data_IF_672021654219
#
_entry.id   IF_672021654219
#
_cell.length_a   1.000
_cell.length_b   1.000
_cell.length_c   1.000
_cell.angle_alpha   90.00
_cell.angle_beta   90.00
_cell.angle_gamma   90.00
#
_symmetry.space_group_name_H-M   'P 1'
#
loop_
_entity.id
_entity.type
_entity.pdbx_description
1 polymer ?
#
# COMPACT_ATOMS: atom_id res chain seq x y z
N UNK A 1 -2.02 -17.68 31.53
CA UNK A 1 -2.27 -17.03 30.81
C UNK A 1 -1.85 -17.36 29.12
N UNK A 2 -0.39 -18.29 29.03
CA UNK A 2 -0.17 -19.14 28.05
C UNK A 2 -0.99 -20.25 27.22
N UNK A 3 -2.74 -20.95 27.74
CA UNK A 3 -3.51 -21.41 27.42
C UNK A 3 -4.44 -20.83 26.23
N UNK A 4 -4.61 -19.50 26.30
CA UNK A 4 -5.50 -18.55 25.39
C UNK A 4 -4.56 -17.77 23.99
N UNK A 5 -2.96 -17.78 24.14
CA UNK A 5 -2.30 -17.26 23.01
C UNK A 5 -2.28 -18.81 22.11
N UNK A 6 -2.60 -19.75 22.46
CA UNK A 6 -2.68 -21.16 21.47
C UNK A 6 -3.18 -21.30 20.41
N UNK A 7 -5.00 -21.06 21.33
CA UNK A 7 -6.15 -21.02 20.27
C UNK A 7 -6.23 -19.93 19.21
N UNK A 8 -5.59 -18.25 19.59
CA UNK A 8 -5.65 -17.36 18.75
C UNK A 8 -4.76 -17.73 17.19
N UNK A 9 -3.56 -17.85 17.85
CA UNK A 9 -2.64 -18.23 16.77
C UNK A 9 -3.36 -19.76 16.02
N UNK A 10 -3.61 -20.26 16.28
CA UNK A 10 -4.27 -21.88 15.57
C UNK A 10 -5.53 -21.13 14.83
N UNK A 11 -6.45 -20.74 15.13
CA UNK A 11 -7.59 -19.69 14.45
C UNK A 11 -6.88 -18.54 13.74
N UNK A 12 -5.71 -18.26 13.65
CA UNK A 12 -5.23 -17.32 12.64
C UNK A 12 -4.99 -18.47 11.47
N UNK A 13 -3.87 -19.18 11.72
CA UNK A 13 -3.53 -19.67 10.75
C UNK A 13 -4.66 -20.71 10.12
N UNK A 14 -5.24 -21.10 10.69
CA UNK A 14 -7.10 -21.75 10.00
C UNK A 14 -7.38 -20.70 9.18
N UNK A 15 -7.75 -19.96 9.47
CA UNK A 15 -8.68 -18.42 8.82
C UNK A 15 -7.83 -17.60 7.64
N UNK A 16 -6.47 -18.01 7.94
CA UNK A 16 -5.37 -17.93 6.42
C UNK A 16 -5.07 -19.09 5.59
N UNK A 17 -5.54 -20.15 5.89
CA UNK A 17 -5.21 -21.58 5.02
C UNK A 17 -6.41 -21.47 4.37
N UNK A 18 -7.63 -21.30 5.12
CA UNK A 18 -8.78 -21.24 4.28
C UNK A 18 -9.34 -20.34 3.29
N UNK A 19 -8.69 -19.10 3.60
CA UNK A 19 -8.74 -17.75 2.47
C UNK A 19 -8.39 -18.52 1.22
N UNK A 20 -6.87 -18.68 1.44
CA UNK A 20 -5.48 -19.36 0.78
C UNK A 20 -6.28 -19.98 -0.02
N UNK A 21 -7.01 -21.40 0.71
CA UNK A 21 -7.59 -22.64 -0.36
C UNK A 21 -8.63 -21.63 -1.25
N UNK A 22 -9.68 -21.01 -0.45
CA UNK A 22 -10.73 -20.49 -1.29
C UNK A 22 -10.32 -19.55 -2.79
N UNK A 23 -9.01 -18.80 -2.52
CA UNK A 23 -8.55 -18.30 -3.44
C UNK A 23 -7.83 -19.33 -4.78
N UNK A 24 -7.11 -20.76 -4.32
CA UNK A 24 -6.49 -21.58 -5.39
C UNK A 24 -8.01 -22.47 -5.96
N UNK A 25 -9.03 -22.42 -5.15
CA UNK A 25 -10.34 -23.54 -5.28
C UNK A 25 -11.18 -22.10 -6.69
N UNK A 26 -11.45 -21.24 -6.35
CA UNK A 26 -12.30 -19.95 -7.06
C UNK A 26 -11.26 -20.18 -8.08
N UNK A 27 -9.48 -20.37 -8.61
CA UNK A 27 -8.99 -20.24 -10.17
C UNK A 27 -8.98 -21.92 -10.47
N UNK A 28 -9.12 -22.71 -9.81
CA UNK A 28 -9.16 -24.17 -10.03
C UNK A 28 -10.60 -24.23 -10.86
N UNK A 29 -11.78 -24.20 -10.27
CA UNK A 29 -13.03 -23.75 -11.23
C UNK A 29 -12.78 -22.88 -12.03
N UNK A 30 -12.35 -21.86 -12.46
CA UNK A 30 -12.56 -21.28 -13.29
C UNK A 30 -11.47 -21.69 -14.73
N UNK A 31 -10.29 -22.87 -14.11
CA UNK A 31 -9.60 -23.35 -14.97
C UNK A 31 -10.19 -24.88 -15.64
N UNK A 32 -11.19 -25.07 -15.12
CA UNK A 32 -11.62 -26.64 -15.79
C UNK A 32 -13.08 -25.97 -16.34
N UNK A 33 -13.48 -24.74 -16.34
CA UNK A 33 -14.77 -24.42 -17.10
C UNK A 33 -14.26 -23.13 -18.26
N UNK A 34 -13.09 -23.40 -18.17
CA UNK A 34 -12.12 -23.03 -19.63
C UNK A 34 -11.70 -24.27 -20.13
N UNK A 35 -11.12 -25.21 -19.42
CA UNK A 35 -11.29 -26.36 -20.21
C UNK A 35 -12.20 -27.35 -20.92
N UNK A 36 -13.37 -27.06 -20.21
CA UNK A 36 -14.64 -27.61 -20.53
C UNK A 36 -14.99 -26.66 -21.80
N UNK A 37 -15.06 -25.28 -21.98
CA UNK A 37 -15.54 -24.41 -23.32
C UNK A 37 -14.70 -25.02 -24.50
N UNK A 38 -13.61 -25.72 -24.56
CA UNK A 38 -12.94 -26.13 -25.39
C UNK A 38 -13.22 -27.75 -25.92
N UNK A 39 -14.18 -28.05 -25.25
CA UNK A 39 -14.98 -29.67 -25.50
C UNK A 39 -16.05 -29.36 -26.78
N UNK A 40 -15.28 -30.27 -27.87
CA UNK A 40 -16.48 -30.11 -29.24
C UNK A 40 -17.70 -30.10 -29.37
N UNK A 41 -18.16 -29.35 -29.95
CA UNK A 41 -19.75 -29.36 -29.80
C UNK A 41 -20.27 -30.94 -29.74
N UNK A 42 -21.63 -31.02 -28.97
CA UNK A 42 -22.03 -31.69 -28.82
C UNK A 42 -22.37 -32.95 -29.91
N UNK A 43 -22.61 -34.31 -30.02
CA UNK A 43 -22.51 -35.01 -30.76
C UNK A 43 -24.07 -34.82 -31.09
N UNK A 44 -24.46 -34.67 -32.69
CA UNK A 44 -25.53 -33.93 -33.54
C UNK A 44 -25.87 -32.13 -33.04
N UNK A 45 -24.98 -31.57 -32.64
CA UNK A 45 -25.05 -30.25 -32.56
C UNK A 45 -24.49 -29.85 -34.43
N UNK A 46 -25.89 -29.63 -34.87
CA UNK A 46 -25.18 -28.53 -36.72
C UNK A 46 -25.50 -27.12 -36.14
N UNK A 47 -24.21 -26.80 -36.56
CA UNK A 47 -23.98 -25.53 -36.48
C UNK A 47 -25.14 -25.06 -37.70
N UNK A 48 -25.29 -23.55 -36.91
CA UNK A 48 -26.76 -22.98 -38.05
C UNK A 48 -25.33 -22.73 -38.93
N UNK A 49 -26.25 -23.35 -40.41
CA UNK A 49 -25.52 -22.96 -41.68
C UNK A 49 -25.15 -21.57 -41.68
N UNK A 50 -23.99 -21.63 -42.09
CA UNK A 50 -23.07 -19.93 -41.93
C UNK A 50 -24.00 -19.50 -43.01
N UNK A 51 -24.51 -18.71 -42.11
CA UNK A 51 -25.55 -17.07 -43.09
C UNK A 51 -24.13 -16.83 -43.81
N UNK A 52 -24.84 -16.62 -45.24
CA UNK A 52 -23.95 -16.21 -46.54
C UNK A 52 -22.86 -14.83 -46.08
N UNK A 53 -21.54 -14.71 -46.61
CA UNK A 53 -20.75 -13.58 -45.41
C UNK A 53 -21.21 -12.33 -46.03
N UNK A 54 -22.17 -12.00 -47.03
CA UNK A 54 -22.50 -11.04 -47.14
C UNK A 54 -23.74 -10.45 -46.66
N UNK A 55 -24.70 -10.92 -46.34
CA UNK A 55 -26.06 -10.69 -45.98
C UNK A 55 -25.85 -10.37 -44.32
N UNK A 56 -25.07 -10.97 -43.29
CA UNK A 56 -24.90 -10.42 -41.81
C UNK A 56 -24.33 -9.54 -41.53
N UNK A 57 -23.02 -9.26 -41.96
CA UNK A 57 -22.11 -7.76 -41.94
C UNK A 57 -21.91 -6.88 -42.34
N UNK A 58 -22.80 -6.86 -43.59
CA UNK A 58 -23.09 -5.33 -43.90
C UNK A 58 -23.92 -4.83 -43.49
N UNK A 59 -24.86 -5.69 -43.49
CA UNK A 59 -26.37 -5.50 -42.66
C UNK A 59 -26.57 -5.19 -41.56
N UNK A 60 -25.29 -5.53 -40.75
CA UNK A 60 -25.25 -5.40 -39.16
C UNK A 60 -24.38 -4.13 -39.45
N UNK A 61 -23.65 -3.55 -40.17
CA UNK A 61 -23.24 -2.39 -40.22
C UNK A 61 -23.65 -1.45 -40.44
N UNK A 62 -24.65 -1.63 -41.33
CA UNK A 62 -25.84 -0.60 -41.76
C UNK A 62 -26.67 -0.31 -40.64
N UNK A 63 -27.00 -1.54 -40.13
CA UNK A 63 -28.20 -0.98 -39.43
C UNK A 63 -27.95 -0.77 -37.47
N UNK A 64 -26.29 -1.25 -37.20
CA UNK A 64 -25.62 -1.39 -36.13
C UNK A 64 -24.35 -0.53 -36.13
N UNK A 65 -24.54 1.09 -36.70
CA UNK A 65 -23.05 1.55 -36.49
C UNK A 65 -22.24 1.59 -35.15
N UNK A 66 -21.05 0.97 -35.06
CA UNK A 66 -20.50 0.58 -34.21
C UNK A 66 -20.36 -0.62 -33.13
N UNK A 67 -21.48 -1.78 -34.34
CA UNK A 67 -21.30 -2.90 -33.97
C UNK A 67 -19.38 -3.35 -34.89
N UNK A 68 -18.67 -3.64 -33.76
CA UNK A 68 -17.65 -4.19 -33.48
C UNK A 68 -17.39 -5.65 -33.72
N UNK A 69 -18.01 -6.69 -34.40
CA UNK A 69 -18.02 -8.06 -34.43
C UNK A 69 -17.17 -8.38 -35.63
N UNK A 70 -17.08 -7.39 -37.25
CA UNK A 70 -16.41 -8.15 -37.60
C UNK A 70 -14.98 -7.89 -37.52
N UNK A 71 -14.44 -6.64 -36.87
CA UNK A 71 -13.68 -6.50 -35.86
C UNK A 71 -12.79 -7.59 -35.22
N UNK A 72 -13.58 -7.81 -34.40
CA UNK A 72 -13.51 -9.18 -33.47
C UNK A 72 -13.38 -10.34 -34.04
N UNK A 73 -13.75 -10.70 -35.12
CA UNK A 73 -13.66 -11.77 -35.61
C UNK A 73 -12.23 -11.79 -36.41
N UNK A 74 -11.88 -11.04 -36.90
CA UNK A 74 -10.99 -10.78 -37.90
C UNK A 74 -9.72 -11.24 -36.90
N UNK A 75 -9.38 -10.18 -35.44
CA UNK A 75 -8.87 -10.40 -34.67
C UNK A 75 -8.56 -12.22 -34.31
N UNK A 76 -9.69 -12.77 -33.81
CA UNK A 76 -9.84 -14.44 -33.71
C UNK A 76 -8.65 -15.09 -34.59
N UNK A 77 -9.38 -14.70 -35.81
CA UNK A 77 -8.65 -15.72 -37.24
C UNK A 77 -7.29 -15.21 -37.51
N UNK A 78 -7.19 -13.59 -37.58
CA UNK A 78 -5.74 -13.21 -37.77
C UNK A 78 -4.79 -13.26 -36.75
N UNK A 79 -5.38 -13.20 -35.32
CA UNK A 79 -4.36 -12.88 -34.64
C UNK A 79 -3.35 -11.49 -34.48
N UNK A 80 -3.80 -10.75 -35.61
CA UNK A 80 -2.86 -9.62 -36.08
C UNK A 80 -3.64 -8.16 -36.61
N UNK A 81 -4.75 -8.13 -36.15
CA UNK A 81 -5.12 -6.68 -36.26
C UNK A 81 -5.09 -5.49 -35.80
N UNK A 82 -4.21 -4.64 -36.31
CA UNK A 82 -4.13 -3.15 -35.79
C UNK A 82 -5.18 -2.56 -36.11
N UNK A 83 -5.92 -2.10 -34.93
CA UNK A 83 -7.50 -0.76 -35.48
C UNK A 83 -7.43 -0.03 -34.18
N UNK A 84 -7.90 0.78 -34.93
CA UNK A 84 -7.76 2.62 -34.10
C UNK A 84 -8.96 2.77 -33.48
N UNK A 85 -9.07 2.71 -32.30
CA UNK A 85 -10.35 3.49 -31.24
C UNK A 85 -10.68 4.90 -32.04
N UNK A 86 -12.30 4.95 -32.14
CA UNK A 86 -12.59 6.21 -32.74
C UNK A 86 -13.34 6.66 -31.59
N UNK A 87 -12.65 6.56 -30.32
CA UNK A 87 -13.48 7.05 -29.39
C UNK A 87 -13.24 8.63 -29.15
N UNK A 88 -12.98 9.53 -28.02
CA UNK A 88 -12.64 10.82 -28.38
C UNK A 88 -11.82 10.50 -27.08
N UNK A 89 -10.92 11.60 -27.21
CA UNK A 89 -9.85 11.86 -26.17
C UNK A 89 -8.78 11.34 -25.77
N UNK A 90 -8.70 10.67 -24.67
CA UNK A 90 -7.68 9.39 -23.72
C UNK A 90 -8.17 8.02 -24.16
N UNK A 91 -9.17 7.81 -24.67
CA UNK A 91 -9.72 6.60 -25.16
C UNK A 91 -9.23 6.44 -26.91
N UNK A 92 -8.46 6.91 -27.40
CA UNK A 92 -7.40 7.14 -29.26
C UNK A 92 -6.45 6.62 -28.70
N UNK A 93 -6.64 5.70 -29.69
CA UNK A 93 -5.14 4.47 -29.85
C UNK A 93 -5.44 3.38 -30.09
N UNK A 94 -4.29 2.49 -30.77
CA UNK A 94 -4.83 1.03 -31.17
C UNK A 94 -5.40 0.49 -30.04
N UNK A 95 -6.20 -0.30 -30.98
CA UNK A 95 -7.54 -1.47 -29.88
C UNK A 95 -6.42 -3.05 -29.56
N UNK A 96 -5.82 -3.05 -30.69
CA UNK A 96 -4.87 -4.22 -30.62
C UNK A 96 -3.38 -4.33 -31.35
N UNK A 97 -2.47 -4.53 -30.08
CA UNK A 97 -1.35 -3.76 -30.33
C UNK A 97 -0.55 -5.94 -31.08
N UNK A 98 0.57 -5.57 -31.75
CA UNK A 98 1.21 -6.69 -32.05
C UNK A 98 1.66 -7.90 -30.94
N UNK A 99 1.30 -9.00 -31.29
CA UNK A 99 1.51 -9.97 -30.07
C UNK A 99 2.48 -9.48 -29.26
N UNK A 100 2.13 -9.36 -28.01
CA UNK A 100 3.03 -9.55 -27.03
C UNK A 100 2.89 -10.61 -26.10
N UNK A 101 4.50 -11.38 -26.03
CA UNK A 101 4.78 -12.44 -24.84
C UNK A 101 4.53 -12.14 -23.63
N UNK A 102 3.59 -12.72 -22.89
CA UNK A 102 3.91 -12.80 -21.53
C UNK A 102 4.17 -14.10 -21.51
N UNK A 103 4.60 -14.37 -19.32
CA UNK A 103 5.01 -15.51 -19.30
C UNK A 103 3.75 -16.23 -19.05
N UNK A 104 3.55 -17.03 -19.80
CA UNK A 104 2.50 -18.33 -19.44
C UNK A 104 1.78 -18.93 -21.30
N UNK A 105 2.64 -17.57 -22.40
CA UNK A 105 2.61 -18.49 -23.68
C UNK A 105 1.30 -17.75 -24.27
N UNK A 106 0.36 -17.18 -23.97
CA UNK A 106 -0.70 -16.55 -25.06
C UNK A 106 -0.59 -15.47 -25.51
N UNK A 107 -0.27 -15.22 -27.09
CA UNK A 107 -0.29 -14.38 -27.62
C UNK A 107 -1.57 -13.12 -28.04
N UNK A 108 -1.67 -12.36 -27.10
CA UNK A 108 -3.00 -11.68 -26.93
C UNK A 108 -2.88 -10.36 -27.04
N UNK A 109 -3.90 -9.36 -27.29
CA UNK A 109 -4.00 -8.01 -27.19
C UNK A 109 -3.50 -7.59 -26.08
N UNK A 110 -3.55 -6.08 -26.02
CA UNK A 110 -2.82 -5.59 -24.86
C UNK A 110 -3.84 -5.43 -23.67
N UNK A 111 -4.77 -5.54 -24.02
CA UNK A 111 -6.25 -5.60 -23.12
C UNK A 111 -6.11 -6.75 -22.29
N UNK A 112 -5.89 -8.02 -23.15
CA UNK A 112 -6.46 -9.44 -22.26
C UNK A 112 -5.24 -9.55 -21.61
N UNK A 113 -3.24 -9.15 -21.91
CA UNK A 113 -2.38 -8.92 -21.08
C UNK A 113 -2.50 -8.39 -19.72
N UNK A 114 -2.67 -7.25 -20.18
CA UNK A 114 -3.26 -6.55 -19.12
C UNK A 114 -4.00 -6.87 -17.63
N UNK A 115 -5.23 -7.71 -18.40
CA UNK A 115 -6.08 -8.41 -17.64
C UNK A 115 -5.42 -9.72 -16.92
N UNK A 116 -5.03 -10.75 -17.41
CA UNK A 116 -3.76 -11.73 -17.27
C UNK A 116 -2.89 -11.23 -16.24
N UNK A 117 -2.16 -10.06 -16.38
CA UNK A 117 -1.02 -9.55 -15.02
C UNK A 117 -1.79 -9.12 -13.87
N UNK A 118 -3.03 -8.30 -13.96
CA UNK A 118 -3.52 -7.88 -13.10
C UNK A 118 -3.96 -8.81 -11.93
N UNK A 119 -5.03 -10.23 -12.61
CA UNK A 119 -5.91 -10.97 -12.11
C UNK A 119 -5.04 -12.16 -11.69
N UNK A 120 -3.68 -12.63 -12.53
CA UNK A 120 -3.31 -13.96 -12.30
C UNK A 120 -1.85 -13.89 -11.50
N UNK A 121 -1.41 -12.55 -11.65
CA UNK A 121 -0.04 -12.46 -10.81
C UNK A 121 -0.20 -11.46 -9.94
N UNK A 122 -0.56 -10.26 -10.17
CA UNK A 122 -0.52 -8.62 -9.10
C UNK A 122 -1.67 -9.02 -8.29
N UNK A 123 -2.64 -9.55 -8.19
CA UNK A 123 -3.62 -9.38 -7.39
C UNK A 123 -3.47 -10.79 -6.59
N UNK A 124 -3.41 -12.43 -6.74
CA UNK A 124 -3.07 -13.67 -6.14
C UNK A 124 -1.85 -13.09 -5.15
N UNK A 125 -1.08 -12.55 -6.08
CA UNK A 125 0.78 -12.58 -5.31
C UNK A 125 0.87 -11.57 -4.50
N UNK A 126 0.43 -10.36 -4.76
CA UNK A 126 0.27 -9.23 -4.35
C UNK A 126 -1.01 -9.26 -2.82
N UNK A 127 -1.85 -10.28 -3.03
CA UNK A 127 -2.53 -10.53 -1.67
C UNK A 127 -2.36 -11.54 -1.04
N UNK A 128 -1.56 -12.67 -1.54
CA UNK A 128 -0.19 -13.70 -0.81
C UNK A 128 0.56 -13.09 0.24
N UNK A 129 1.30 -11.65 0.07
CA UNK A 129 2.26 -10.49 -0.02
C UNK A 129 1.58 -10.22 1.35
N UNK A 130 0.50 -9.50 1.14
CA UNK A 130 -0.41 -8.70 2.47
C UNK A 130 -0.31 -9.70 3.56
N UNK A 131 -0.88 -11.53 3.07
CA UNK A 131 -1.81 -11.92 4.27
C UNK A 131 -0.46 -12.59 4.90
N UNK A 132 0.73 -12.90 4.35
CA UNK A 132 1.86 -13.55 4.80
C UNK A 132 2.63 -12.31 5.85
N UNK A 133 2.48 -11.01 5.46
CA UNK A 133 2.77 -10.46 6.18
C UNK A 133 2.12 -10.04 7.27
N UNK A 134 0.90 -9.82 7.57
CA UNK A 134 0.48 -9.56 8.64
C UNK A 134 0.47 -10.78 9.48
N UNK A 135 0.19 -12.51 9.14
CA UNK A 135 0.67 -13.83 9.53
C UNK A 135 2.07 -13.71 10.08
N UNK A 136 3.30 -13.00 9.43
CA UNK A 136 4.40 -13.25 9.85
C UNK A 136 4.46 -12.72 11.34
N UNK A 137 3.92 -10.67 11.07
CA UNK A 137 3.73 -9.99 12.28
C UNK A 137 3.03 -10.21 13.31
N UNK A 138 2.23 -11.42 13.08
CA UNK A 138 1.14 -12.04 14.36
C UNK A 138 2.09 -12.90 14.93
N UNK A 139 2.58 -13.57 14.25
CA UNK A 139 3.89 -14.82 14.82
C UNK A 139 4.63 -14.10 15.46
N UNK A 140 5.40 -13.31 15.05
CA UNK A 140 6.58 -12.67 15.78
C UNK A 140 5.78 -12.28 16.86
N UNK A 141 4.92 -11.30 17.26
CA UNK A 141 4.51 -10.69 18.20
C UNK A 141 3.87 -11.86 19.10
N UNK A 142 3.35 -13.11 18.98
CA UNK A 142 2.92 -14.09 19.48
C UNK A 142 4.38 -14.97 20.20
N UNK A 143 5.57 -14.88 19.48
CA UNK A 143 6.64 -15.60 19.86
C UNK A 143 7.44 -14.44 20.85
N UNK A 144 7.97 -13.32 20.18
CA UNK A 144 8.52 -12.20 20.83
C UNK A 144 7.48 -11.28 21.95
N UNK A 145 6.67 -11.01 22.05
CA UNK A 145 5.89 -9.80 22.13
C UNK A 145 6.59 -8.57 21.93
N UNK A 146 5.89 -7.62 22.96
CA UNK A 146 6.55 -6.41 22.77
C UNK A 146 7.99 -6.55 23.23
N UNK A 147 8.76 -5.42 22.18
CA UNK A 147 10.45 -5.37 22.39
C UNK A 147 10.49 -4.00 23.21
N UNK A 148 11.65 -4.10 23.65
CA UNK A 148 12.00 -3.12 24.65
C UNK A 148 11.71 -3.05 26.08
N UNK A 149 12.10 -1.61 26.90
CA UNK A 149 11.52 -1.93 28.09
C UNK A 149 11.80 -2.37 28.94
N UNK A 150 13.60 -2.73 28.90
CA UNK A 150 14.50 -3.15 30.16
C UNK A 150 14.47 -2.61 30.54
N UNK A 151 14.76 -1.14 30.71
CA UNK A 151 15.42 -0.25 31.72
C UNK A 151 14.18 0.29 32.07
N UNK A 152 14.25 0.50 33.74
CA UNK A 152 13.60 1.64 34.01
C UNK A 152 13.88 3.13 33.93
N UNK A 153 12.35 3.56 33.25
CA UNK A 153 12.40 5.44 33.33
C UNK A 153 12.67 5.88 34.07
N UNK A 154 14.22 6.86 33.64
CA UNK A 154 14.32 7.78 34.25
C UNK A 154 13.97 9.31 34.60
N UNK A 155 12.81 9.37 33.89
CA UNK A 155 12.11 10.63 34.41
C UNK A 155 12.71 11.78 33.35
N UNK A 156 13.76 11.94 32.64
CA UNK A 156 15.02 12.62 31.92
C UNK A 156 14.01 12.04 30.29
N UNK A 157 13.34 13.32 29.78
CA UNK A 157 13.04 13.31 28.20
C UNK A 157 13.65 14.16 27.64
N UNK A 158 13.63 13.48 26.12
CA UNK A 158 14.47 13.93 25.28
C UNK A 158 13.62 14.53 23.63
N UNK A 159 13.81 14.97 23.27
CA UNK A 159 12.58 15.37 21.94
C UNK A 159 12.89 14.83 20.60
N UNK A 160 12.54 13.27 20.32
CA UNK A 160 12.33 12.34 19.35
C UNK A 160 12.21 12.99 18.16
N UNK A 161 10.92 13.88 17.74
CA UNK A 161 10.04 14.51 16.87
C UNK A 161 9.31 16.07 17.02
N UNK A 162 9.82 16.59 16.40
CA UNK A 162 9.34 18.15 16.69
C UNK A 162 7.89 17.98 16.38
N UNK A 163 7.03 19.12 16.55
CA UNK A 163 5.63 19.32 16.52
C UNK A 163 5.29 18.99 14.62
N UNK A 164 6.20 19.48 14.09
CA UNK A 164 6.31 19.91 12.39
C UNK A 164 6.70 18.51 12.19
N UNK A 165 7.83 17.59 12.55
CA UNK A 165 7.57 16.48 12.18
C UNK A 165 6.39 15.61 12.33
N UNK A 166 6.23 15.59 13.64
CA UNK A 166 4.86 15.05 13.84
C UNK A 166 3.53 15.21 13.06
N UNK A 167 3.73 16.40 12.61
CA UNK A 167 2.07 16.89 11.58
C UNK A 167 2.58 16.03 10.42
N UNK A 168 3.80 16.38 9.56
CA UNK A 168 3.99 15.85 8.45
C UNK A 168 3.84 14.45 8.56
N UNK A 169 3.95 13.39 9.37
CA UNK A 169 4.30 12.22 9.51
C UNK A 169 2.35 11.64 9.61
N UNK A 170 1.95 12.71 10.35
CA UNK A 170 0.19 11.96 10.43
C UNK A 170 -0.47 12.57 9.43
N UNK A 171 -0.36 13.88 8.60
CA UNK A 171 -1.09 13.76 7.60
C UNK A 171 -1.07 12.89 6.37
N UNK A 172 0.51 12.25 6.15
CA UNK A 172 0.52 11.16 5.15
C UNK A 172 0.15 9.97 5.72
N UNK A 173 0.47 9.95 7.00
CA UNK A 173 -0.02 8.47 7.25
C UNK A 173 -1.67 8.14 7.32
N UNK A 174 -2.47 9.55 7.85
CA UNK A 174 -3.99 9.50 7.37
C UNK A 174 -3.97 9.14 6.05
N UNK A 175 -3.69 10.10 5.28
CA UNK A 175 -3.86 10.24 3.87
C UNK A 175 -3.38 8.27 3.32
N UNK A 176 -2.69 8.17 3.67
CA UNK A 176 -2.15 6.42 3.14
C UNK A 176 -2.98 5.64 3.58
N UNK A 177 -3.57 5.75 4.82
CA UNK A 177 -4.58 4.57 5.35
C UNK A 177 -5.68 4.55 4.45
N UNK A 178 -6.34 5.88 4.37
CA UNK A 178 -7.18 6.11 3.59
C UNK A 178 -7.00 5.27 2.31
N UNK A 179 -5.86 5.58 1.47
CA UNK A 179 -5.51 5.07 0.35
C UNK A 179 -5.43 3.77 0.07
N UNK A 180 -4.90 3.06 1.17
CA UNK A 180 -5.04 1.52 1.43
C UNK A 180 -6.01 0.84 1.53
N UNK A 181 -6.96 1.47 2.28
CA UNK A 181 -8.50 0.71 2.86
C UNK A 181 -9.15 0.84 1.51
N UNK A 182 -9.42 2.44 0.68
CA UNK A 182 -9.98 1.98 -0.36
C UNK A 182 -9.29 1.32 -1.79
N UNK A 183 -7.75 1.51 -1.85
CA UNK A 183 -7.19 0.46 -2.20
C UNK A 183 -7.46 -1.17 -1.94
N UNK A 184 -7.57 -1.67 -0.88
CA UNK A 184 -7.75 -3.12 -0.56
C UNK A 184 -9.28 -3.57 -1.04
N UNK A 185 -10.28 -2.99 -0.94
CA UNK A 185 -11.98 -3.07 -1.13
C UNK A 185 -12.10 -3.01 -2.82
N UNK A 186 -11.09 -1.53 -3.08
CA UNK A 186 -11.35 -2.45 -4.88
C UNK A 186 -10.81 -3.05 -5.52
N UNK A 187 -9.52 -3.80 -4.44
CA UNK A 187 -8.46 -4.55 -5.49
C UNK A 187 -9.26 -6.11 -5.09
N UNK A 188 -9.73 -6.05 -3.94
CA UNK A 188 -9.93 -7.67 -2.78
C UNK A 188 -11.61 -7.64 -2.43
N UNK A 189 -11.82 -6.36 -2.33
CA UNK A 189 -13.65 -6.48 -1.74
C UNK A 189 -14.40 -7.42 -2.61
N UNK A 190 -14.43 -7.81 -3.93
CA UNK A 190 -15.42 -8.77 -4.70
C UNK A 190 -15.11 -9.99 -4.02
N UNK A 191 -13.96 -10.37 -3.30
CA UNK A 191 -13.66 -11.54 -2.68
C UNK A 191 -14.23 -11.67 -1.63
N UNK A 192 -14.28 -11.05 -0.54
CA UNK A 192 -14.69 -11.21 1.11
C UNK A 192 -16.22 -10.54 1.22
N UNK A 193 -16.20 -8.80 0.68
CA UNK A 193 -17.12 -8.00 1.24
C UNK A 193 -18.50 -7.82 0.15
N UNK A 194 -18.08 -8.03 -1.19
CA UNK A 194 -19.28 -8.77 -1.77
C UNK A 194 -20.43 -9.63 -1.70
N UNK A 195 -19.98 -10.94 -0.96
CA UNK A 195 -20.65 -11.80 -0.97
C UNK A 195 -21.75 -11.44 0.66
N UNK A 196 -20.78 -10.63 1.14
CA UNK A 196 -21.71 -10.13 2.65
C UNK A 196 -22.59 -8.95 2.72
N UNK A 197 -22.14 -8.43 1.68
CA UNK A 197 -23.07 -7.10 1.61
C UNK A 197 -23.58 -6.41 0.16
N UNK A 198 -23.53 -7.58 -0.78
CA UNK A 198 -24.29 -7.98 -1.87
C UNK A 198 -24.14 -6.62 -2.78
N UNK A 199 -24.46 -6.60 -4.51
CA UNK A 199 -23.85 -5.75 -5.50
C UNK A 199 -24.35 -4.72 -5.06
N UNK A 200 -25.82 -4.26 -4.47
CA UNK A 200 -26.14 -2.71 -4.51
C UNK A 200 -25.04 -1.88 -3.84
N UNK A 201 -25.05 -2.16 -2.68
CA UNK A 201 -24.53 -2.07 -1.33
C UNK A 201 -22.55 -1.97 -1.58
N UNK A 202 -21.94 -3.21 -2.24
CA UNK A 202 -21.07 -3.03 -2.85
C UNK A 202 -20.54 -2.13 -3.74
N UNK A 203 -21.55 -1.66 -4.66
CA UNK A 203 -21.44 -0.77 -5.65
C UNK A 203 -21.34 0.19 -5.18
N UNK A 204 -21.72 1.14 -4.52
CA UNK A 204 -21.89 2.58 -3.45
C UNK A 204 -20.74 2.57 -3.17
N UNK A 205 -20.88 1.72 -2.25
CA UNK A 205 -18.83 1.27 -1.13
C UNK A 205 -18.23 2.04 -2.00
N UNK A 206 -18.00 0.63 -3.10
CA UNK A 206 -16.52 0.72 -4.01
C UNK A 206 -16.63 2.52 -5.18
N UNK A 207 -17.79 2.85 -5.44
CA UNK A 207 -18.02 4.52 -5.89
C UNK A 207 -17.18 5.17 -5.01
N UNK A 208 -17.71 5.56 -3.83
CA UNK A 208 -17.43 6.62 -2.50
C UNK A 208 -16.04 5.94 -2.55
N UNK A 209 -15.69 4.87 -2.22
CA UNK A 209 -14.15 4.68 -1.78
C UNK A 209 -13.00 5.07 -2.94
N UNK A 210 -13.46 4.82 -4.31
CA UNK A 210 -12.87 5.31 -5.79
C UNK A 210 -12.74 6.83 -5.64
N UNK A 211 -13.79 7.73 -5.24
CA UNK A 211 -14.33 8.93 -5.41
C UNK A 211 -13.02 9.46 -4.30
N UNK A 212 -13.05 8.85 -2.87
CA UNK A 212 -12.07 8.98 -2.01
C UNK A 212 -10.45 9.15 -2.33
N UNK A 213 -10.48 7.63 -3.32
CA UNK A 213 -9.15 7.43 -3.34
C UNK A 213 -8.46 8.42 -4.39
N UNK A 214 -9.00 8.85 -5.36
CA UNK A 214 -8.93 9.80 -5.98
C UNK A 214 -8.68 11.30 -5.73
N UNK A 215 -9.47 11.51 -5.05
CA UNK A 215 -9.28 13.05 -3.91
C UNK A 215 -8.38 12.90 -3.23
N UNK A 216 -8.00 11.98 -2.57
CA UNK A 216 -6.89 11.89 -1.01
C UNK A 216 -5.30 11.38 -1.89
N UNK A 217 -5.44 11.04 -3.22
CA UNK A 217 -4.27 10.55 -3.91
C UNK A 217 -3.59 12.07 -3.73
N UNK A 218 -4.07 12.76 -4.50
CA UNK A 218 -2.77 14.22 -4.70
C UNK A 218 -2.60 14.74 -3.82
N UNK A 219 -3.60 14.89 -2.05
CA UNK A 219 -3.08 15.38 -1.04
C UNK A 219 -1.59 14.15 -0.43
N UNK A 220 -2.47 12.79 -0.71
CA UNK A 220 -0.95 12.16 -0.35
C UNK A 220 0.10 12.35 -0.64
N UNK A 221 0.46 12.66 -2.34
CA UNK A 221 1.54 13.20 -3.34
C UNK A 221 2.00 13.82 -2.46
N UNK A 222 1.34 15.57 -1.97
CA UNK A 222 2.15 16.62 -1.34
C UNK A 222 2.46 16.21 -0.17
N UNK A 223 2.31 15.50 0.83
CA UNK A 223 2.18 15.03 2.27
C UNK A 223 3.82 14.18 2.14
N UNK A 224 4.00 13.33 0.92
CA UNK A 224 4.47 12.58 0.74
C UNK A 224 6.11 13.48 0.46
N UNK A 225 5.83 14.38 -0.32
CA UNK A 225 7.19 15.19 -0.37
C UNK A 225 7.54 15.82 0.67
N UNK A 226 6.44 16.26 1.53
CA UNK A 226 6.84 16.77 2.81
C UNK A 226 7.25 16.33 3.41
N UNK A 227 7.15 14.52 4.11
CA UNK A 227 7.66 13.68 4.65
C UNK A 227 9.28 13.35 4.21
N UNK A 228 9.23 13.19 2.84
CA UNK A 228 10.84 12.77 1.98
C UNK A 228 11.71 14.26 2.58
N UNK A 229 11.21 15.16 2.37
CA UNK A 229 12.33 16.78 2.77
C UNK A 229 12.53 16.39 4.23
N UNK A 230 11.51 16.07 4.83
CA UNK A 230 11.71 16.59 6.58
C UNK A 230 12.14 15.47 7.32
N UNK A 231 12.67 14.32 6.49
CA UNK A 231 13.50 12.85 7.48
C UNK A 231 14.50 12.39 6.51
N UNK A 232 14.68 13.33 4.97
CA UNK A 232 15.96 13.03 4.21
C UNK A 232 17.15 12.54 4.86
N UNK A 233 17.54 13.87 5.45
CA UNK A 233 19.06 14.22 5.77
C UNK A 233 19.27 13.40 7.20
N UNK A 234 17.99 12.67 8.08
CA UNK A 234 18.37 11.45 9.19
C UNK A 234 18.57 10.36 8.55
N UNK A 235 17.87 10.37 7.27
CA UNK A 235 17.87 8.47 6.75
C UNK A 235 18.86 8.76 5.38
N UNK A 236 19.80 9.31 5.70
CA UNK A 236 21.14 8.86 4.71
C UNK A 236 21.94 8.14 5.24
N UNK A 237 22.55 6.67 4.62
CA UNK A 237 23.17 5.99 5.35
C UNK A 237 24.57 6.68 5.32
N UNK A 238 24.91 5.79 6.84
CA UNK A 238 26.04 5.56 7.74
C UNK A 238 26.74 4.40 7.83
N UNK A 239 28.31 4.26 7.93
CA UNK A 239 28.81 3.36 8.21
C UNK A 239 28.57 2.17 9.54
N UNK A 240 27.84 2.69 10.72
CA UNK A 240 27.51 1.81 11.56
C UNK A 240 25.77 1.58 11.40
N UNK A 241 25.34 1.65 10.13
CA UNK A 241 24.20 0.89 9.63
C UNK A 241 24.37 -0.59 8.72
N UNK A 242 25.88 -0.75 8.22
CA UNK A 242 26.15 -1.84 7.17
C UNK A 242 26.46 -2.59 9.01
N UNK A 243 27.43 -2.01 10.19
CA UNK A 243 27.55 -3.11 11.38
C UNK A 243 26.19 -3.36 11.35
N UNK A 244 25.11 -2.83 11.53
CA UNK A 244 23.97 -3.34 12.23
C UNK A 244 23.00 -4.02 11.58
N UNK A 245 23.49 -4.07 9.94
CA UNK A 245 22.90 -5.15 8.90
C UNK A 245 23.31 -6.02 8.69
N UNK A 246 24.70 -6.51 9.07
CA UNK A 246 25.60 -7.72 9.40
C UNK A 246 25.46 -8.40 10.58
N UNK A 247 24.76 -7.80 12.01
CA UNK A 247 24.16 -8.14 12.99
C UNK A 247 22.29 -8.70 12.55
N UNK A 248 22.07 -8.70 11.53
CA UNK A 248 20.71 -8.50 11.49
C UNK A 248 20.04 -7.52 12.25
N UNK A 249 20.45 -6.45 12.70
CA UNK A 249 19.76 -5.93 14.07
C UNK A 249 19.58 -6.63 15.40
N UNK A 250 20.55 -7.43 15.64
CA UNK A 250 20.34 -8.25 16.79
C UNK A 250 19.05 -8.83 17.03
N UNK A 251 18.16 -9.01 15.61
CA UNK A 251 16.99 -10.10 15.87
C UNK A 251 17.33 -11.29 16.03
N UNK A 252 18.62 -12.04 15.82
CA UNK A 252 19.27 -13.61 15.94
C UNK A 252 19.98 -13.83 17.28
N UNK A 253 20.65 -12.51 17.79
CA UNK A 253 21.50 -13.23 18.88
C UNK A 253 21.09 -11.66 20.25
N UNK A 254 19.85 -11.44 20.22
CA UNK A 254 19.55 -10.52 21.27
C UNK A 254 20.52 -9.51 21.50
N UNK A 255 21.81 -9.06 20.77
CA UNK A 255 22.21 -7.61 20.83
C UNK A 255 21.78 -6.30 20.58
N UNK A 256 21.32 -5.53 21.53
CA UNK A 256 21.29 -3.98 21.22
C UNK A 256 22.78 -3.35 20.74
N UNK A 257 22.17 -3.14 19.11
CA UNK A 257 23.19 -2.72 18.18
C UNK A 257 22.94 -1.71 18.61
N UNK A 258 23.99 -0.36 18.87
CA UNK A 258 23.93 0.73 18.91
C UNK A 258 23.60 1.79 17.52
N UNK A 259 22.05 2.77 16.98
CA UNK A 259 22.01 3.39 16.33
C UNK A 259 21.90 4.60 16.13
N UNK A 260 21.53 5.63 15.33
CA UNK A 260 21.33 7.13 15.77
C UNK A 260 19.84 7.41 15.61
N UNK A 261 19.36 8.17 15.55
CA UNK A 261 18.02 8.65 15.38
C UNK A 261 17.10 7.96 14.89
N UNK A 262 17.44 7.23 13.85
CA UNK A 262 17.04 6.23 12.68
C UNK A 262 17.93 4.68 12.86
N UNK A 263 17.43 3.98 12.76
CA UNK A 263 17.84 2.20 12.82
C UNK A 263 18.11 2.14 11.36
N UNK A 264 19.06 1.01 11.12
CA UNK A 264 18.99 0.75 9.61
C UNK A 264 17.54 -0.10 8.90
N UNK A 265 16.72 -0.71 9.98
CA UNK A 265 15.47 -1.10 9.41
C UNK A 265 14.20 0.36 9.08
N UNK A 266 14.25 0.99 9.44
CA UNK A 266 14.18 2.32 9.84
C UNK A 266 14.36 3.08 8.41
N UNK A 267 15.84 3.22 8.23
CA UNK A 267 16.29 3.56 7.08
C UNK A 267 15.78 3.02 5.93
N UNK A 268 16.26 1.78 5.90
CA UNK A 268 15.98 0.76 4.31
C UNK A 268 14.21 0.69 4.63
N UNK A 269 13.20 0.81 5.32
CA UNK A 269 12.02 1.30 5.05
C UNK A 269 12.08 2.36 4.56
N UNK A 270 12.42 4.26 4.93
CA UNK A 270 12.42 5.29 4.52
C UNK A 270 12.78 4.88 2.94
N UNK A 271 14.34 4.50 2.24
CA UNK A 271 14.09 4.77 0.91
C UNK A 271 13.56 3.62 0.25
N UNK A 272 13.30 2.20 1.07
CA UNK A 272 12.32 1.21 -0.41
C UNK A 272 10.68 1.78 -0.43
N UNK A 273 10.26 2.19 0.28
CA UNK A 273 8.71 2.24 0.56
C UNK A 273 8.18 3.91 0.55
N UNK A 274 8.77 4.47 1.21
CA UNK A 274 8.63 5.82 1.32
C UNK A 274 9.28 6.77 0.02
N UNK A 275 10.33 6.35 -0.29
CA UNK A 275 11.32 7.23 -1.38
C UNK A 275 10.42 6.07 -2.72
N UNK A 276 11.09 5.33 -2.59
CA UNK A 276 10.83 4.62 -4.01
C UNK A 276 9.72 3.83 -4.38
N UNK A 277 8.94 3.57 -3.49
CA UNK A 277 7.69 2.98 -4.00
C UNK A 277 6.42 4.15 -3.86
N UNK A 278 6.72 4.82 -2.67
CA UNK A 278 5.99 5.88 -2.66
C UNK A 278 6.00 6.80 -4.19
N UNK A 279 7.24 7.61 -4.20
CA UNK A 279 7.29 7.80 -5.37
C UNK A 279 6.35 7.26 -6.74
N UNK A 280 6.77 5.61 -7.02
CA UNK A 280 6.30 5.12 -8.00
C UNK A 280 4.58 5.20 -7.64
N UNK A 281 4.17 5.24 -6.76
CA UNK A 281 2.94 5.28 -6.49
C UNK A 281 1.95 6.78 -7.00
N UNK A 282 2.85 7.11 -6.80
CA UNK A 282 2.04 8.91 -6.72
C UNK A 282 2.04 9.08 -8.37
N UNK A 283 3.37 8.97 -9.03
CA UNK A 283 3.62 9.14 -10.46
C UNK A 283 2.11 8.13 -11.08
N UNK A 284 2.39 6.91 -10.82
CA UNK A 284 1.33 6.17 -11.57
C UNK A 284 -0.06 6.46 -11.44
N UNK A 285 0.01 6.90 -9.90
CA UNK A 285 -1.84 7.54 -9.38
C UNK A 285 -2.04 8.81 -10.38
N UNK A 286 -0.89 9.18 -10.85
CA UNK A 286 -1.47 10.54 -10.81
C UNK A 286 -1.79 10.48 -12.64
N UNK A 287 -0.47 9.68 -13.06
CA UNK A 287 -1.07 9.04 -14.62
C UNK A 287 -2.85 8.86 -14.88
N UNK A 288 -3.04 8.15 -14.03
CA UNK A 288 -4.51 7.14 -13.95
C UNK A 288 -5.38 8.98 -13.42
N UNK A 289 -5.35 9.34 -12.42
CA UNK A 289 -6.11 10.60 -12.49
C UNK A 289 -6.22 11.37 -13.59
N UNK A 290 -5.15 11.20 -14.34
CA UNK A 290 -4.97 11.90 -15.67
C UNK A 290 -4.82 13.62 -15.14
N UNK A 291 -3.98 13.81 -14.28
CA UNK A 291 -3.64 15.21 -13.44
C UNK A 291 -2.04 15.49 -14.21
N UNK A 292 -1.41 14.95 -14.68
CA UNK A 292 -0.25 15.25 -15.31
C UNK A 292 -0.11 16.01 -16.79
N UNK A 293 0.18 17.06 -16.49
CA UNK A 293 -0.20 18.34 -18.06
C UNK A 293 0.55 16.96 -19.05
N UNK A 294 0.35 17.53 -20.25
CA UNK A 294 1.37 17.10 -21.79
C UNK A 294 1.18 15.55 -21.53
N UNK A 295 0.13 14.80 -21.25
CA UNK A 295 0.44 13.48 -21.34
C UNK A 295 -1.09 13.17 -22.37
N UNK A 296 -0.83 12.23 -23.59
CA UNK A 296 -2.02 11.97 -24.45
C UNK A 296 -2.79 11.12 -23.74
N UNK A 297 -2.70 10.22 -22.79
CA UNK A 297 -3.23 9.03 -21.47
C UNK A 297 -3.72 7.87 -22.56
N UNK A 298 -2.95 7.24 -23.40
CA UNK A 298 -2.85 6.48 -24.21
C UNK A 298 -3.64 5.28 -22.98
N UNK A 299 -4.10 4.44 -24.02
CA UNK A 299 -4.39 3.33 -23.08
C UNK A 299 -3.45 2.35 -22.99
N UNK A 300 -2.49 2.25 -23.22
CA UNK A 300 -1.17 1.20 -23.15
C UNK A 300 -0.56 1.91 -21.75
N UNK A 301 -0.65 2.96 -21.54
CA UNK A 301 -0.17 3.94 -20.79
C UNK A 301 -0.34 3.81 -19.40
N UNK A 302 -1.96 4.13 -19.64
CA UNK A 302 -3.05 3.54 -18.71
C UNK A 302 -3.24 2.49 -17.81
N UNK A 303 -2.54 1.64 -19.00
CA UNK A 303 -2.44 0.13 -18.46
C UNK A 303 -0.84 -0.06 -17.72
N UNK A 304 0.06 0.51 -18.03
CA UNK A 304 1.09 0.48 -17.23
C UNK A 304 1.39 1.09 -15.75
N UNK A 305 0.66 2.18 -16.13
CA UNK A 305 0.55 3.38 -14.85
C UNK A 305 -0.10 1.90 -13.78
N UNK A 306 -1.19 1.73 -14.04
CA UNK A 306 -1.51 1.04 -13.55
C UNK A 306 -1.29 -0.54 -12.75
N UNK A 307 0.08 -1.43 -13.54
CA UNK A 307 0.58 -2.65 -13.24
C UNK A 307 1.27 -1.79 -12.09
N UNK A 308 1.97 -0.43 -12.40
CA UNK A 308 3.12 -0.15 -11.86
C UNK A 308 2.45 -0.10 -10.46
N UNK A 309 1.20 1.06 -10.45
CA UNK A 309 0.57 1.17 -8.50
C UNK A 309 0.26 0.23 -8.18
N UNK A 310 -0.30 -0.88 -8.34
CA UNK A 310 -0.85 -1.74 -8.43
C UNK A 310 0.04 -2.38 -7.56
N UNK A 311 1.10 -2.86 -8.22
CA UNK A 311 2.73 -3.96 -7.96
C UNK A 311 3.20 -2.83 -6.88
N UNK A 312 3.44 -1.68 -6.89
CA UNK A 312 4.09 -0.70 -6.03
C UNK A 312 3.12 -0.65 -4.28
N UNK A 313 1.66 -0.22 -4.74
CA UNK A 313 1.08 0.12 -3.36
C UNK A 313 1.04 -1.60 -2.62
N UNK A 314 0.76 -2.14 -3.44
CA UNK A 314 0.48 -3.56 -2.55
C UNK A 314 1.97 -3.79 -1.88
N UNK A 315 3.20 -3.65 -2.18
CA UNK A 315 4.53 -3.89 -1.81
C UNK A 315 4.64 -2.97 -0.75
N UNK A 316 4.46 -1.29 -0.88
CA UNK A 316 4.32 -0.47 -0.13
C UNK A 316 3.34 -0.97 0.86
N UNK A 317 2.58 -1.19 0.76
CA UNK A 317 1.36 -1.64 2.04
C UNK A 317 2.02 -2.97 3.05
N UNK A 318 2.39 -3.73 2.40
CA UNK A 318 3.45 -4.31 2.89
C UNK A 318 4.66 -4.41 4.07
N UNK A 319 5.23 -3.51 3.37
CA UNK A 319 6.55 -3.01 4.06
C UNK A 319 6.04 -1.84 5.38
N UNK A 320 4.82 -1.14 5.23
CA UNK A 320 4.59 -0.18 6.28
C UNK A 320 3.40 -0.99 7.06
N UNK A 321 2.83 -2.44 7.19
CA UNK A 321 2.36 -2.92 7.76
C UNK A 321 3.41 -3.48 9.19
N UNK A 322 4.50 -3.78 8.49
CA UNK A 322 5.91 -3.91 9.46
C UNK A 322 6.39 -2.11 10.52
N UNK A 323 6.27 -1.34 9.94
CA UNK A 323 6.01 -0.02 10.13
C UNK A 323 5.11 0.49 11.41
N UNK A 324 3.80 -0.11 10.81
CA UNK A 324 2.86 0.25 11.33
C UNK A 324 2.78 -0.85 13.02
N UNK A 325 3.27 -1.88 13.20
CA UNK A 325 3.53 -2.81 14.19
C UNK A 325 4.68 -2.51 14.99
N UNK A 326 5.88 -2.24 14.26
CA UNK A 326 6.65 -1.13 15.40
C UNK A 326 6.53 -0.48 15.90
N UNK A 327 5.51 0.80 15.18
CA UNK A 327 5.14 2.11 16.10
C UNK A 327 3.92 1.85 16.91
N UNK A 328 3.52 1.00 16.97
CA UNK A 328 2.28 0.68 17.79
C UNK A 328 2.61 -0.55 18.58
N UNK A 329 2.12 -1.66 18.52
CA UNK A 329 2.19 -2.74 19.16
C UNK A 329 3.51 -3.53 19.69
N UNK A 330 4.65 -3.62 18.74
CA UNK A 330 5.85 -3.79 18.71
C UNK A 330 6.85 -3.89 19.14
N UNK A 331 7.27 -2.37 19.61
CA UNK A 331 8.16 -2.12 20.64
C UNK A 331 7.43 -1.17 21.38
N UNK A 332 7.91 -1.41 22.77
CA UNK A 332 7.33 0.09 23.77
C UNK A 332 8.07 0.91 23.89
N UNK A 333 6.33 2.30 23.85
CA UNK A 333 7.18 3.45 23.69
C UNK A 333 6.57 4.60 22.94
N UNK A 334 7.19 3.46 21.32
CA UNK A 334 7.36 3.61 20.03
C UNK A 334 6.22 5.21 19.90
N UNK A 335 5.04 4.19 20.07
CA UNK A 335 3.50 5.16 19.56
C UNK A 335 3.79 6.13 20.35
N UNK A 336 4.00 6.50 21.58
CA UNK A 336 4.15 7.70 22.70
C UNK A 336 5.14 8.53 22.06
N UNK A 337 6.15 8.34 21.23
CA UNK A 337 7.84 9.06 20.32
C UNK A 337 6.56 10.16 19.50
N UNK A 338 6.04 9.36 18.43
CA UNK A 338 5.42 9.92 17.38
C UNK A 338 4.10 10.80 17.92
N UNK A 339 3.31 10.51 18.91
CA UNK A 339 2.41 11.22 19.27
C UNK A 339 2.74 12.44 19.93
N UNK A 340 3.23 12.06 21.23
CA UNK A 340 4.33 13.49 22.22
C UNK A 340 5.14 14.05 21.35
N UNK A 341 6.07 13.55 20.94
CA UNK A 341 7.30 13.46 20.47
C UNK A 341 8.67 13.77 21.38
N UNK A 342 8.54 13.54 22.02
CA UNK A 342 9.37 12.96 23.14
C UNK A 342 9.41 11.39 23.79
N UNK A 343 10.69 11.25 23.95
CA UNK A 343 11.34 9.79 24.83
C UNK A 343 11.99 9.89 25.97
N UNK A 344 11.99 8.64 26.96
CA UNK A 344 12.63 8.91 27.67
C UNK A 344 13.96 8.69 27.84
N UNK A 345 15.00 9.07 28.02
CA UNK A 345 16.42 8.88 27.88
C UNK A 345 16.76 6.80 28.17
N UNK A 346 16.33 5.93 28.91
CA UNK A 346 15.90 5.08 29.16
C UNK A 346 16.06 4.52 27.90
N UNK A 347 14.91 4.42 27.36
CA UNK A 347 14.16 4.29 25.89
C UNK A 347 15.56 4.30 24.76
N UNK A 348 15.93 5.93 24.50
CA UNK A 348 16.67 6.35 23.76
C UNK A 348 18.48 5.65 23.95
N UNK A 349 18.85 5.57 25.12
CA UNK A 349 19.58 4.13 25.31
C UNK A 349 19.39 3.12 24.60
N UNK A 350 18.26 2.22 24.97
CA UNK A 350 18.33 0.93 24.65
C UNK A 350 18.08 1.16 22.90
N UNK A 351 17.76 1.90 22.29
CA UNK A 351 17.05 2.14 20.76
C UNK A 351 18.11 2.26 19.97
N UNK A 352 18.51 3.58 20.52
CA UNK A 352 19.51 4.89 19.78
C UNK A 352 20.66 5.15 20.21
N UNK A 353 21.17 4.28 21.23
CA UNK A 353 22.28 4.69 21.73
C UNK A 353 23.47 5.81 21.26
N UNK A 354 23.48 5.79 20.00
CA UNK A 354 24.50 6.50 19.27
C UNK A 354 23.93 8.44 18.95
N UNK A 355 22.63 7.87 19.10
CA UNK A 355 21.92 9.43 19.08
C UNK A 355 21.88 10.03 20.63
N UNK A 356 21.50 9.32 21.47
CA UNK A 356 21.93 9.88 23.21
C UNK A 356 23.37 10.04 23.31
N UNK A 357 23.88 9.58 23.16
CA UNK A 357 25.56 9.86 22.81
C UNK A 357 26.31 11.18 22.44
N UNK A 358 25.33 11.27 21.29
CA UNK A 358 25.75 12.61 20.64
C UNK A 358 24.98 13.68 21.42
N UNK A 359 23.53 13.60 21.89
CA UNK A 359 23.02 14.40 22.56
C UNK A 359 23.74 15.03 24.10
N UNK A 360 24.10 13.89 25.05
CA UNK A 360 25.19 13.89 26.10
C UNK A 360 26.43 14.70 26.05
N UNK A 361 27.22 14.61 24.70
CA UNK A 361 28.48 15.13 24.21
C UNK A 361 27.81 16.55 23.80
N UNK A 362 26.78 17.18 23.68
CA UNK A 362 26.52 18.54 23.66
C UNK A 362 26.75 18.80 22.13
N UNK A 363 26.41 18.00 20.98
CA UNK A 363 26.53 17.83 19.80
C UNK A 363 25.21 17.90 18.70
N UNK A 364 24.29 17.22 19.46
CA UNK A 364 22.88 17.70 19.59
C UNK A 364 22.10 17.99 20.26
N UNK A 365 21.24 19.14 20.59
CA UNK A 365 20.35 19.60 21.96
C UNK A 365 19.49 18.57 22.22
N UNK A 366 19.11 18.63 23.12
CA UNK A 366 18.26 17.60 24.00
C UNK A 366 16.49 18.01 23.35
N UNK A 367 16.18 19.26 23.11
CA UNK A 367 15.22 19.88 22.69
C UNK A 367 15.49 20.42 20.96
N UNK A 368 15.03 20.42 20.20
CA UNK A 368 14.97 21.01 18.83
C UNK A 368 13.68 22.12 18.40
N UNK A 369 12.44 21.78 18.72
CA UNK A 369 11.35 22.83 19.18
C UNK A 369 11.79 24.06 20.29
N UNK A 370 10.95 25.52 19.71
CA UNK A 370 11.15 26.29 20.34
C UNK A 370 10.52 26.01 21.87
N UNK A 371 10.83 26.18 23.36
CA UNK A 371 10.02 25.95 24.42
C UNK A 371 8.42 26.73 24.09
N UNK A 372 7.48 26.11 24.80
CA UNK A 372 6.39 26.68 24.73
C UNK A 372 6.28 27.83 25.81
N UNK A 373 5.94 28.66 25.20
CA UNK A 373 5.65 30.21 25.85
C UNK A 373 4.73 30.04 27.12
N UNK A 374 5.08 30.37 28.26
CA UNK A 374 4.59 30.13 29.46
C UNK A 374 3.23 30.65 29.11
N UNK A 375 2.17 30.17 29.48
CA UNK A 375 0.81 30.54 28.90
C UNK A 375 0.90 32.28 29.68
N UNK A 376 0.37 33.18 28.76
CA UNK A 376 0.33 34.47 29.76
C UNK A 376 -1.45 34.27 30.24
N UNK A 377 -0.96 34.25 31.25
CA UNK A 377 -2.80 34.30 31.46
C UNK A 377 -2.85 33.62 33.33
N UNK A 378 -1.34 33.67 34.21
CA UNK A 378 -1.93 33.63 35.54
C UNK A 378 -2.41 34.93 35.91
N UNK A 379 -3.45 35.12 35.57
CA UNK A 379 -3.99 36.58 36.55
C UNK A 379 -3.56 36.20 37.91
N UNK A 380 -3.04 36.68 37.96
CA UNK A 380 -2.32 36.62 39.99
C UNK A 380 -3.63 37.67 40.75
N UNK A 381 -4.20 36.90 41.28
CA UNK A 381 -5.27 37.49 42.79
C UNK A 381 -4.44 38.10 43.29
N UNK A 382 -4.11 39.21 43.38
CA UNK A 382 -3.73 40.28 44.30
C UNK A 382 -4.64 40.32 45.23
N UNK A 383 -4.63 39.10 46.61
CA UNK A 383 -5.31 39.46 47.63
C UNK A 383 -4.53 40.70 48.27
N UNK A 384 -6.10 41.77 47.99
CA UNK A 384 -5.94 42.95 48.93
C UNK A 384 -6.52 42.31 50.21
N UNK A 385 -5.43 42.80 51.09
CA UNK A 385 -5.73 42.58 52.52
C UNK A 385 -5.86 43.40 53.05
N UNK A 386 -7.12 43.91 53.23
CA UNK A 386 -7.76 45.15 53.83
C UNK A 386 -8.04 44.84 55.41
N UNK A 387 -6.66 45.79 56.27
CA UNK A 387 -6.43 45.91 57.46
C UNK A 387 -7.43 46.91 58.11
N UNK A 388 -8.56 46.55 58.89
CA UNK A 388 -9.54 47.21 59.95
C UNK A 388 -8.47 47.04 61.00
N UNK A 389 -7.71 48.22 61.24
CA UNK A 389 -7.72 48.63 62.96
C UNK A 389 -8.97 49.53 63.38
N UNK A 390 -10.00 49.04 64.45
CA UNK A 390 -9.93 49.68 65.36
C UNK A 390 -10.75 49.14 66.32
#
# INVERSE_FOLDING_TARGET
MRHRRSHFAATLLVLGATLFAGLCQAQAVKADAAASATGGAPAGFMAPADPRPDDSAAQRAKSQPGNNAPFWRAVRESGTQEGVVNLPGAEKGVLVQRFVKYPGVRLNNAGEAWREMRNRWILPYGGSLLLISVLALALFYWRKGTTGGHLPDTGRVIERFTPFERAAHWSNAIAFVVLAVSGIVMAFGKFFLLPIIGGALFGWLTYALKTAHNFVGPLFAVSLVVVIVTFLRDNFIRASDLQWLRKAGGLLTGEDIPSHRFNTMEKGMFWSSVVSAGLLVVISGLVMDKLLPGLDYLRGDMQIAHMVHASMALFMMAALAGHIYMGTVGMKDAYKAMRTGIVDEAWASEHHALWLADIQAGKIPARRSPEPEPAAGGLSRQTTGASNAA
#
